data_IF_174458154321
#
_entry.id   IF_174458154321
#
_cell.length_a   1.000
_cell.length_b   1.000
_cell.length_c   1.000
_cell.angle_alpha   90.00
_cell.angle_beta   90.00
_cell.angle_gamma   90.00
#
_symmetry.space_group_name_H-M   'P 1'
#
loop_
_entity.id
_entity.type
_entity.pdbx_description
1 polymer ?
#
# COMPACT_ATOMS: atom_id res chain seq x y z
N UNK A 1 -9.52 -11.25 -8.10
CA UNK A 1 -9.14 -10.94 -6.98
C UNK A 1 -9.62 -9.40 -6.81
N UNK A 2 -10.00 -8.43 -7.78
CA UNK A 2 -10.45 -6.82 -7.72
C UNK A 2 -11.50 -7.09 -7.38
N UNK A 3 -12.71 -7.90 -7.62
CA UNK A 3 -14.00 -8.33 -7.82
C UNK A 3 -14.55 -8.79 -6.48
N UNK A 4 -13.44 -9.12 -5.52
CA UNK A 4 -14.04 -9.79 -4.71
C UNK A 4 -13.79 -8.28 -3.51
N UNK A 5 -12.27 -7.80 -3.66
CA UNK A 5 -12.50 -6.52 -2.93
C UNK A 5 -13.35 -5.43 -3.15
N UNK A 6 -13.93 -5.22 -4.25
CA UNK A 6 -14.75 -4.57 -4.71
C UNK A 6 -16.38 -3.86 -3.93
N UNK A 7 -16.53 -5.78 -3.95
CA UNK A 7 -17.95 -6.51 -2.99
C UNK A 7 -17.80 -6.40 -1.90
N UNK A 8 -16.40 -6.21 -1.45
CA UNK A 8 -16.23 -6.14 0.02
C UNK A 8 -16.44 -4.52 0.94
N UNK A 9 -15.72 -3.61 -0.10
CA UNK A 9 -15.78 -2.64 -0.01
C UNK A 9 -17.48 -1.98 0.04
N UNK A 10 -18.14 -2.28 -0.88
CA UNK A 10 -19.57 -1.85 -0.68
C UNK A 10 -20.06 -2.55 0.16
N UNK A 11 -19.83 -3.71 0.74
CA UNK A 11 -20.64 -4.37 1.76
C UNK A 11 -20.07 -3.53 3.22
N UNK A 12 -19.34 -3.41 3.17
CA UNK A 12 -18.46 -2.53 4.19
C UNK A 12 -19.30 -0.83 4.16
N UNK A 13 -19.88 -0.18 3.16
CA UNK A 13 -20.13 0.98 3.12
C UNK A 13 -21.42 0.51 3.57
N UNK A 14 -22.23 -0.48 3.59
CA UNK A 14 -23.48 -0.79 3.89
C UNK A 14 -23.56 -1.09 5.61
N UNK A 15 -22.82 -1.64 6.03
CA UNK A 15 -22.62 -2.66 6.97
C UNK A 15 -22.46 -1.92 8.54
N UNK A 16 -21.00 -1.13 8.05
CA UNK A 16 -20.33 -0.16 9.13
C UNK A 16 -20.08 1.19 8.62
N UNK A 17 -21.38 2.24 8.50
CA UNK A 17 -20.91 3.16 7.48
C UNK A 17 -20.17 4.14 8.18
N UNK A 18 -20.49 4.60 9.36
CA UNK A 18 -19.54 4.72 10.11
C UNK A 18 -17.80 5.13 10.19
N UNK A 19 -17.18 4.36 9.45
CA UNK A 19 -15.63 3.80 9.40
C UNK A 19 -15.66 3.98 8.13
N UNK A 20 -16.72 3.84 7.15
CA UNK A 20 -16.08 3.79 5.72
C UNK A 20 -16.86 5.07 4.72
N UNK A 21 -17.97 5.46 4.98
CA UNK A 21 -19.07 6.51 4.48
C UNK A 21 -18.78 7.70 5.30
N UNK A 22 -17.84 8.60 4.70
CA UNK A 22 -17.77 10.07 5.07
C UNK A 22 -18.78 10.87 5.38
N UNK A 23 -19.50 10.43 3.94
CA UNK A 23 -20.83 11.34 3.94
C UNK A 23 -21.97 11.17 4.83
N UNK A 24 -21.91 9.71 5.38
CA UNK A 24 -22.91 9.46 6.52
C UNK A 24 -22.78 9.78 8.36
N UNK A 25 -21.07 9.84 7.91
CA UNK A 25 -20.40 10.67 9.11
C UNK A 25 -20.92 12.31 9.54
N UNK A 26 -20.40 12.74 8.55
CA UNK A 26 -20.93 14.09 8.37
C UNK A 26 -22.14 14.41 8.76
N UNK A 27 -23.00 13.57 7.93
CA UNK A 27 -24.92 13.63 8.43
C UNK A 27 -25.15 12.99 10.00
N UNK A 28 -24.39 12.45 10.46
CA UNK A 28 -24.53 11.85 11.54
C UNK A 28 -24.14 13.24 12.79
N UNK A 29 -23.01 13.84 11.90
CA UNK A 29 -22.59 14.86 13.15
C UNK A 29 -22.99 15.82 13.54
N UNK A 30 -24.30 16.20 12.14
CA UNK A 30 -25.15 17.57 11.87
C UNK A 30 -26.44 17.22 12.98
N UNK A 31 -26.99 15.84 13.03
CA UNK A 31 -27.90 15.21 13.70
C UNK A 31 -27.52 15.12 14.99
N UNK A 32 -26.26 15.39 15.63
CA UNK A 32 -25.89 15.19 17.41
C UNK A 32 -26.32 13.76 17.86
N UNK A 33 -26.18 12.88 16.54
CA UNK A 33 -26.91 11.51 17.30
C UNK A 33 -25.35 10.86 17.46
N UNK A 34 -24.09 11.57 17.47
CA UNK A 34 -22.88 10.93 17.51
C UNK A 34 -22.88 10.93 19.03
N UNK A 35 -22.41 9.92 19.77
CA UNK A 35 -21.88 9.94 21.59
C UNK A 35 -20.54 10.65 21.60
N UNK A 36 -20.93 11.67 22.43
CA UNK A 36 -19.45 12.91 22.50
C UNK A 36 -18.17 11.68 22.44
N UNK A 37 -18.31 10.93 23.26
CA UNK A 37 -17.03 9.71 23.85
C UNK A 37 -16.64 8.93 22.06
N UNK A 38 -17.55 8.99 21.10
CA UNK A 38 -16.96 8.12 19.61
C UNK A 38 -16.24 9.13 18.95
N UNK A 39 -16.82 10.76 19.03
CA UNK A 39 -15.96 12.11 18.48
C UNK A 39 -14.31 12.61 19.14
N UNK A 40 -14.35 11.79 20.34
CA UNK A 40 -13.22 12.39 21.08
C UNK A 40 -11.84 11.32 20.96
N UNK A 41 -12.46 9.76 20.94
CA UNK A 41 -11.86 9.01 20.29
C UNK A 41 -11.09 8.68 18.99
N UNK A 42 -12.03 9.33 18.19
CA UNK A 42 -11.47 9.42 16.50
C UNK A 42 -10.99 10.60 16.48
N UNK A 43 -10.96 11.40 16.76
CA UNK A 43 -9.89 12.82 16.88
C UNK A 43 -8.28 12.29 17.40
N UNK A 44 -8.26 11.62 18.62
CA UNK A 44 -7.28 10.97 18.67
C UNK A 44 -6.59 10.05 17.92
N UNK A 45 -7.44 9.13 17.63
CA UNK A 45 -7.18 7.90 16.70
C UNK A 45 -6.72 8.43 15.24
N UNK A 46 -7.56 9.62 14.93
CA UNK A 46 -6.88 10.56 13.47
C UNK A 46 -5.59 10.49 13.43
N UNK A 47 -4.40 11.00 14.11
CA UNK A 47 -3.25 11.22 13.86
C UNK A 47 -2.22 10.11 14.04
N UNK A 48 -3.20 8.92 14.34
CA UNK A 48 -1.93 7.91 14.89
C UNK A 48 -2.34 7.26 13.65
N UNK A 49 -3.29 6.88 12.60
CA UNK A 49 -3.53 6.43 11.27
C UNK A 49 -2.77 7.00 10.20
N UNK A 50 -2.98 8.92 10.38
CA UNK A 50 -2.23 9.25 9.34
C UNK A 50 -0.72 9.04 9.63
N UNK A 51 -0.35 8.98 10.83
CA UNK A 51 1.04 8.75 11.03
C UNK A 51 1.82 7.08 10.37
N UNK A 52 0.52 6.08 10.62
CA UNK A 52 0.90 4.91 10.17
C UNK A 52 0.56 4.66 8.79
N UNK A 53 -0.28 5.46 8.29
CA UNK A 53 -0.58 5.75 6.75
C UNK A 53 1.27 6.12 6.08
N UNK A 54 1.83 7.23 6.54
CA UNK A 54 2.88 7.67 6.26
C UNK A 54 3.91 6.84 6.40
N UNK A 55 4.03 6.17 7.24
CA UNK A 55 4.77 4.84 7.42
C UNK A 55 4.86 3.43 6.65
N UNK A 56 3.81 2.85 6.16
CA UNK A 56 3.53 2.27 5.45
C UNK A 56 3.87 2.82 3.80
N UNK A 57 3.68 3.83 3.86
CA UNK A 57 3.90 4.66 2.04
C UNK A 57 5.52 4.73 2.34
N UNK A 58 6.37 4.96 3.40
CA UNK A 58 7.75 4.91 3.69
C UNK A 58 8.48 3.51 2.92
N UNK A 59 7.66 2.20 4.03
CA UNK A 59 8.37 1.22 3.35
C UNK A 59 7.91 0.71 2.20
N UNK A 60 6.72 1.59 0.69
CA UNK A 60 6.63 0.96 0.13
C UNK A 60 7.63 1.61 -1.32
N UNK A 61 7.92 2.66 -0.39
CA UNK A 61 9.14 3.51 -0.95
C UNK A 61 10.13 2.93 -1.05
N UNK A 62 10.65 2.35 0.56
CA UNK A 62 12.23 1.69 0.45
C UNK A 62 12.29 0.93 -0.01
N UNK A 63 11.22 -0.18 -0.47
CA UNK A 63 11.09 -1.49 -1.05
C UNK A 63 11.04 -1.33 -2.42
N UNK A 64 10.72 -0.24 -3.07
CA UNK A 64 11.15 0.16 -4.50
C UNK A 64 12.24 0.45 -4.97
N UNK A 65 13.03 1.17 -3.93
CA UNK A 65 14.48 1.28 -3.67
C UNK A 65 15.14 0.26 -3.93
N UNK A 66 14.99 -0.81 -3.16
CA UNK A 66 15.35 -2.41 -2.87
C UNK A 66 15.34 -3.26 -4.03
N UNK A 67 14.01 -3.06 -4.93
CA UNK A 67 13.70 -4.03 -6.07
C UNK A 67 14.61 -3.13 -6.97
N UNK A 68 15.09 -1.96 -7.19
CA UNK A 68 15.67 -1.47 -8.66
C UNK A 68 16.79 -1.90 -8.01
N UNK A 69 17.98 -1.55 -6.69
CA UNK A 69 19.13 -1.95 -6.54
C UNK A 69 19.29 -3.38 -6.69
N UNK A 70 18.06 -4.37 -6.56
CA UNK A 70 18.33 -5.61 -7.08
C UNK A 70 18.21 -6.49 -8.62
N UNK A 71 17.34 -5.26 -9.08
CA UNK A 71 17.30 -5.56 -10.98
C UNK A 71 18.78 -5.35 -10.97
N UNK A 72 19.23 -4.18 -10.91
CA UNK A 72 21.16 -4.06 -11.15
C UNK A 72 22.10 -4.65 -10.82
N UNK A 73 21.64 -6.10 -9.97
CA UNK A 73 22.73 -6.86 -9.83
C UNK A 73 22.29 -7.90 -10.56
N UNK A 74 21.24 -8.52 -10.77
CA UNK A 74 20.73 -9.40 -11.88
C UNK A 74 20.95 -8.79 -12.96
N UNK A 75 21.05 -8.17 -13.54
CA UNK A 75 21.35 -7.84 -14.63
C UNK A 75 23.22 -7.87 -14.96
N UNK A 76 23.82 -6.99 -13.90
CA UNK A 76 25.06 -7.78 -13.70
C UNK A 76 25.69 -9.07 -13.89
N UNK A 77 25.08 -9.73 -13.42
CA UNK A 77 24.79 -11.09 -13.14
C UNK A 77 24.70 -11.54 -14.64
N UNK A 78 23.93 -11.41 -15.54
CA UNK A 78 23.67 -11.87 -16.83
C UNK A 78 24.15 -11.03 -17.78
N UNK A 79 24.90 -9.94 -17.60
CA UNK A 79 25.80 -9.56 -18.07
C UNK A 79 27.76 -10.41 -18.34
N UNK A 80 27.25 -10.80 -17.10
CA UNK A 80 28.77 -11.46 -16.89
C UNK A 80 28.58 -13.08 -17.51
N UNK A 81 27.30 -13.91 -17.64
CA UNK A 81 27.62 -14.96 -18.12
C UNK A 81 27.10 -15.36 -19.80
N UNK A 82 26.74 -13.73 -20.06
CA UNK A 82 26.66 -13.87 -21.55
C UNK A 82 28.37 -13.25 -22.50
N UNK A 83 29.05 -12.78 -21.11
CA UNK A 83 30.50 -12.64 -22.13
C UNK A 83 31.41 -13.84 -21.56
N UNK A 84 31.02 -14.53 -20.48
CA UNK A 84 31.81 -15.79 -20.47
C UNK A 84 31.64 -16.74 -21.20
N UNK A 85 29.98 -17.11 -21.95
CA UNK A 85 29.82 -17.93 -23.08
C UNK A 85 30.13 -17.57 -24.49
N UNK A 86 30.12 -16.10 -24.91
CA UNK A 86 30.81 -15.73 -25.86
C UNK A 86 32.29 -15.58 -26.29
N UNK A 87 33.34 -15.71 -25.10
CA UNK A 87 34.63 -16.09 -24.66
C UNK A 87 34.75 -17.58 -25.01
N UNK A 88 33.40 -18.25 -24.34
CA UNK A 88 33.78 -20.18 -24.86
C UNK A 88 33.41 -19.98 -26.11
N UNK A 89 32.41 -19.50 -27.09
CA UNK A 89 32.12 -19.44 -28.69
C UNK A 89 33.22 -19.18 -29.30
N UNK A 90 33.80 -18.32 -29.17
CA UNK A 90 35.08 -17.32 -29.63
C UNK A 90 36.59 -18.20 -29.50
N UNK A 91 36.82 -18.79 -28.87
CA UNK A 91 37.87 -19.85 -28.53
C UNK A 91 37.55 -21.32 -29.20
N UNK A 92 36.87 -22.06 -29.33
CA UNK A 92 36.55 -22.93 -30.23
C UNK A 92 37.04 -22.80 -31.88
N UNK A 93 37.34 -22.19 -31.98
CA UNK A 93 37.71 -21.30 -33.72
C UNK A 93 39.51 -21.83 -34.18
#
# INVERSE_FOLDING_TARGET
MLIFLASMIVFMFIKVPYLVNPVYVAEALKTNSLHASLMTTSVLLLPIVVLFIFFIIAIVVLYGFAIISREKHYIAIIESLENENKSANDGCG
#
